data_IF_234232066920
#
_entry.id   IF_234232066920
#
_cell.length_a   1.000
_cell.length_b   1.000
_cell.length_c   1.000
_cell.angle_alpha   90.00
_cell.angle_beta   90.00
_cell.angle_gamma   90.00
#
_symmetry.space_group_name_H-M   'P 1'
#
loop_
_entity.id
_entity.type
_entity.pdbx_description
1 polymer ?
#
# COMPACT_ATOMS: atom_id res chain seq x y z
N UNK A 1 -27.89 30.33 -24.17
CA UNK A 1 -26.75 30.12 -23.92
C UNK A 1 -25.87 29.79 -22.65
N UNK A 2 -26.19 29.41 -21.70
CA UNK A 2 -25.75 29.92 -20.49
C UNK A 2 -25.64 29.15 -19.35
N UNK A 3 -25.37 27.19 -19.92
CA UNK A 3 -26.05 26.40 -18.58
C UNK A 3 -24.38 25.09 -18.92
N UNK A 4 -23.68 25.81 -19.88
CA UNK A 4 -22.87 24.00 -19.95
C UNK A 4 -21.07 25.08 -19.47
N UNK A 5 -20.86 25.95 -18.59
CA UNK A 5 -19.24 26.19 -18.04
C UNK A 5 -19.50 26.05 -16.91
N UNK A 6 -20.61 25.30 -16.02
CA UNK A 6 -20.39 25.58 -14.73
C UNK A 6 -19.77 23.75 -13.99
N UNK A 7 -20.03 22.80 -15.06
CA UNK A 7 -19.45 21.33 -14.55
C UNK A 7 -18.17 21.00 -14.55
N UNK A 8 -17.16 22.18 -15.16
CA UNK A 8 -16.16 21.72 -14.86
C UNK A 8 -15.25 21.98 -13.39
N UNK A 9 -16.13 21.99 -12.55
CA UNK A 9 -15.52 22.67 -10.77
C UNK A 9 -15.33 21.40 -9.98
N UNK A 10 -16.22 20.17 -10.69
CA UNK A 10 -15.73 18.83 -9.92
C UNK A 10 -14.57 18.63 -9.73
N UNK A 11 -13.55 18.26 -8.97
CA UNK A 11 -12.21 18.14 -8.72
C UNK A 11 -12.30 16.27 -9.31
N UNK A 12 -12.00 16.03 -10.21
CA UNK A 12 -12.35 14.55 -10.21
C UNK A 12 -11.46 13.61 -9.15
N UNK A 13 -11.31 13.65 -7.92
CA UNK A 13 -10.46 12.95 -6.99
C UNK A 13 -10.50 11.80 -7.10
N UNK A 14 -9.43 11.03 -8.15
CA UNK A 14 -9.05 10.27 -8.05
C UNK A 14 -9.07 9.06 -7.09
N UNK A 15 -9.55 8.27 -6.81
CA UNK A 15 -9.37 7.18 -6.28
C UNK A 15 -8.07 6.42 -5.74
N UNK A 16 -6.96 6.87 -4.67
CA UNK A 16 -5.94 6.24 -4.75
C UNK A 16 -6.37 4.69 -4.94
N UNK A 17 -5.00 3.83 -5.12
CA UNK A 17 -4.72 2.36 -5.57
C UNK A 17 -5.38 1.75 -4.26
N UNK A 18 -4.12 2.10 -2.88
CA UNK A 18 -5.08 1.27 -1.71
C UNK A 18 -6.45 1.74 -1.61
N UNK A 19 -6.96 2.42 -1.72
CA UNK A 19 -8.60 2.72 -1.45
C UNK A 19 -9.31 1.90 -2.20
N UNK A 20 -9.05 1.81 -3.30
CA UNK A 20 -9.28 0.79 -4.66
C UNK A 20 -9.32 -0.68 -3.98
N UNK A 21 -8.72 -0.57 -3.69
CA UNK A 21 -8.49 -2.45 -3.39
C UNK A 21 -9.02 -2.71 -1.86
N UNK A 22 -9.86 -1.24 -1.37
CA UNK A 22 -10.78 -1.66 -0.15
C UNK A 22 -11.27 -3.37 0.23
N UNK A 23 -11.16 -4.17 1.02
CA UNK A 23 -12.10 -5.96 0.86
C UNK A 23 -11.51 -6.67 -0.03
N UNK A 24 -10.62 -5.87 -0.70
CA UNK A 24 -9.63 -6.81 -2.22
C UNK A 24 -8.73 -7.43 -1.29
N UNK A 25 -7.99 -7.29 -2.86
CA UNK A 25 -6.14 -7.58 -3.10
C UNK A 25 -5.40 -6.54 -3.60
N UNK A 26 -4.45 -6.04 -3.13
CA UNK A 26 -3.16 -5.22 -3.86
C UNK A 26 -2.47 -6.14 -4.08
N UNK A 27 -1.88 -6.28 -5.04
CA UNK A 27 -0.57 -6.95 -5.69
C UNK A 27 0.19 -5.70 -6.20
N UNK A 28 1.61 -5.88 -5.56
CA UNK A 28 2.85 -5.16 -5.59
C UNK A 28 3.88 -5.85 -6.39
N UNK A 29 4.05 -5.27 -7.76
CA UNK A 29 5.72 -6.18 -8.07
C UNK A 29 6.50 -4.97 -7.97
N UNK A 30 7.80 -5.41 -7.74
CA UNK A 30 9.31 -4.75 -7.95
C UNK A 30 9.28 -4.05 -6.23
N UNK A 31 8.83 -4.47 -5.25
CA UNK A 31 8.59 -3.55 -4.05
C UNK A 31 10.61 -2.80 -3.36
N UNK A 32 11.25 -3.91 -4.05
CA UNK A 32 13.04 -3.66 -3.67
C UNK A 32 13.43 -2.38 -4.56
N UNK A 33 12.60 -1.92 -5.46
CA UNK A 33 13.21 -0.29 -6.09
C UNK A 33 12.12 0.05 -6.11
N UNK A 34 11.23 0.29 -5.12
CA UNK A 34 10.44 1.51 -4.33
C UNK A 34 11.16 2.30 -3.40
N UNK A 35 11.18 3.63 -3.17
CA UNK A 35 11.91 4.37 -2.27
C UNK A 35 11.65 3.87 -1.08
N UNK A 36 12.42 4.14 -0.16
CA UNK A 36 12.55 3.64 1.43
C UNK A 36 11.39 4.28 1.97
N UNK A 37 11.47 5.61 1.64
CA UNK A 37 10.19 6.31 2.71
C UNK A 37 8.66 5.95 1.94
N UNK A 38 8.40 5.31 1.05
CA UNK A 38 7.37 4.85 0.68
C UNK A 38 7.47 3.40 1.20
N UNK A 39 8.55 2.68 0.96
CA UNK A 39 8.56 1.10 1.33
C UNK A 39 7.56 1.67 3.22
N UNK A 40 8.49 2.34 3.83
CA UNK A 40 8.04 2.70 5.51
C UNK A 40 6.72 3.09 5.66
N UNK A 41 6.19 3.98 4.35
CA UNK A 41 4.58 4.55 4.64
C UNK A 41 3.52 3.37 4.44
N UNK A 42 4.13 2.47 3.74
CA UNK A 42 3.45 1.16 2.95
C UNK A 42 3.27 0.00 4.33
N UNK A 43 4.02 0.04 5.05
CA UNK A 43 4.27 -0.66 6.40
C UNK A 43 3.56 -0.23 7.15
N UNK A 44 3.48 1.40 7.14
CA UNK A 44 2.55 2.10 8.35
C UNK A 44 1.07 2.00 7.69
N UNK A 45 0.57 2.22 6.81
CA UNK A 45 -0.85 1.56 6.00
C UNK A 45 -1.11 0.29 6.10
N UNK A 46 0.07 -0.83 6.49
CA UNK A 46 -0.50 -1.69 6.55
C UNK A 46 -1.01 -2.73 8.15
N UNK A 47 -0.03 -1.58 8.90
CA UNK A 47 0.10 -2.09 10.75
C UNK A 47 -1.18 -1.64 10.98
N UNK A 48 -1.81 0.00 10.97
CA UNK A 48 -2.34 0.72 11.35
C UNK A 48 -3.40 0.61 10.89
N UNK A 49 -3.94 -0.33 9.73
CA UNK A 49 -4.91 -0.81 8.73
C UNK A 49 -5.79 0.78 7.96
N UNK A 50 -4.76 1.68 7.90
CA UNK A 50 -5.47 3.04 7.72
C UNK A 50 -4.56 3.40 6.77
N UNK A 51 -5.36 4.53 5.82
CA UNK A 51 -4.27 5.59 4.78
C UNK A 51 -4.85 6.54 5.25
N UNK A 52 -4.25 7.52 4.84
CA UNK A 52 -4.58 9.47 4.73
C UNK A 52 -4.08 9.73 2.82
N UNK A 53 -5.86 9.84 2.42
CA UNK A 53 -5.55 9.93 1.18
C UNK A 53 -5.37 11.58 1.03
N UNK A 54 -4.92 11.65 -0.21
CA UNK A 54 -4.43 13.10 -0.47
C UNK A 54 -5.41 14.01 -0.57
N UNK A 55 -5.37 15.28 -0.18
CA UNK A 55 -6.52 15.91 0.08
C UNK A 55 -7.84 15.51 1.26
N UNK A 56 -7.38 14.54 2.04
CA UNK A 56 -8.60 14.48 3.29
C UNK A 56 -7.66 15.39 4.40
N UNK A 57 -8.63 15.18 5.41
CA UNK A 57 -7.98 15.70 6.76
C UNK A 57 -8.30 14.47 8.00
N UNK A 58 -8.32 13.47 7.86
CA UNK A 58 -8.50 12.77 8.53
C UNK A 58 -8.29 10.83 7.63
N UNK A 59 -7.63 10.00 8.42
CA UNK A 59 -7.79 8.61 7.81
C UNK A 59 -9.07 8.08 8.07
N UNK A 60 -8.76 6.92 7.10
CA UNK A 60 -9.54 6.10 6.37
C UNK A 60 -9.54 4.75 6.91
N UNK A 61 -10.01 4.00 7.34
CA UNK A 61 -9.58 1.95 8.22
C UNK A 61 -10.16 1.33 6.12
N UNK A 62 -8.52 1.02 6.07
CA UNK A 62 -8.91 -0.18 4.69
C UNK A 62 -8.63 -1.45 5.55
N UNK A 63 -9.40 -2.66 4.52
CA UNK A 63 -8.82 -4.43 5.06
C UNK A 63 -8.69 -4.54 3.71
N UNK A 64 -7.14 -4.39 3.69
CA UNK A 64 -6.32 -5.06 2.53
C UNK A 64 -5.78 -6.21 2.55
N UNK A 65 -5.58 -7.62 1.32
CA UNK A 65 -4.68 -8.31 0.96
C UNK A 65 -3.28 -7.67 0.48
N UNK A 66 -2.26 -7.91 0.75
CA UNK A 66 -1.12 -7.81 -0.33
C UNK A 66 -0.39 -8.83 -0.51
N UNK A 67 -0.11 -9.01 -2.13
CA UNK A 67 0.43 -10.06 -2.50
C UNK A 67 1.80 -9.14 -3.42
N UNK A 68 2.98 -9.79 -3.07
CA UNK A 68 4.22 -9.08 -3.25
C UNK A 68 4.98 -9.83 -4.41
N UNK A 69 5.28 -8.96 -5.78
CA UNK A 69 6.56 -10.04 -6.35
C UNK A 69 7.86 -9.40 -6.30
N UNK A 70 8.76 -9.60 -5.95
CA UNK A 70 10.27 -9.49 -6.11
C UNK A 70 11.22 -10.31 -7.52
N UNK A 71 11.57 -8.79 -7.64
CA UNK A 71 12.66 -9.38 -8.92
C UNK A 71 13.94 -9.90 -8.56
N UNK A 72 14.61 -9.31 -7.29
CA UNK A 72 15.56 -9.63 -6.69
C UNK A 72 15.98 -11.15 -5.57
N UNK A 73 16.22 -11.72 -5.82
CA UNK A 73 16.49 -13.59 -5.31
C UNK A 73 15.95 -13.23 -3.75
N UNK A 74 15.30 -14.33 -3.06
CA UNK A 74 15.44 -14.72 -2.25
C UNK A 74 16.65 -15.77 -2.10
N UNK A 75 17.51 -15.39 -1.08
CA UNK A 75 18.53 -16.02 -0.77
C UNK A 75 17.90 -17.17 -0.27
N UNK A 76 18.13 -18.40 -0.70
CA UNK A 76 18.37 -19.90 -0.84
C UNK A 76 18.60 -20.21 0.91
N UNK A 77 19.21 -19.24 1.67
CA UNK A 77 19.96 -19.67 3.21
C UNK A 77 18.62 -19.29 3.57
N UNK A 78 17.60 -18.60 3.28
CA UNK A 78 16.57 -18.20 4.11
C UNK A 78 15.94 -19.17 4.73
N UNK A 79 14.83 -19.63 5.53
CA UNK A 79 13.99 -20.84 5.60
C UNK A 79 12.39 -19.76 5.12
N UNK A 80 12.05 -21.29 4.17
CA UNK A 80 11.03 -20.50 3.33
C UNK A 80 9.64 -20.37 4.74
N UNK A 81 9.43 -19.08 4.69
CA UNK A 81 8.44 -18.59 5.73
C UNK A 81 7.32 -18.85 5.09
N UNK A 82 6.48 -19.59 5.17
CA UNK A 82 4.70 -19.53 4.74
C UNK A 82 3.98 -18.62 5.43
N UNK A 83 3.89 -17.80 3.93
CA UNK A 83 2.61 -17.04 3.46
C UNK A 83 1.94 -16.17 5.01
N UNK A 84 2.45 -16.24 6.17
CA UNK A 84 0.90 -15.54 7.39
C UNK A 84 2.56 -14.98 8.45
N UNK A 85 2.61 -13.78 8.25
CA UNK A 85 2.62 -12.64 9.29
C UNK A 85 4.49 -12.67 9.07
N UNK A 86 5.04 -11.67 8.84
CA UNK A 86 6.15 -11.56 8.59
C UNK A 86 5.62 -9.92 10.20
N UNK A 87 5.99 -10.61 11.57
CA UNK A 87 6.37 -9.36 12.32
C UNK A 87 7.35 -8.69 12.61
N UNK A 88 7.04 -7.42 12.88
CA UNK A 88 8.40 -6.89 13.55
C UNK A 88 9.91 -7.21 14.12
N UNK A 89 9.42 -8.54 15.07
CA UNK A 89 10.11 -9.29 15.35
C UNK A 89 11.39 -9.96 14.61
N UNK A 90 10.54 -10.46 13.44
CA UNK A 90 11.52 -11.25 12.56
C UNK A 90 12.60 -10.89 11.42
N UNK A 91 12.64 -9.44 11.88
CA UNK A 91 13.75 -8.10 10.79
C UNK A 91 14.48 -8.15 11.71
N UNK A 92 14.88 -8.31 13.38
CA UNK A 92 15.29 -7.83 14.71
C UNK A 92 16.63 -9.22 14.97
N UNK A 93 16.54 -10.54 14.27
CA UNK A 93 17.19 -11.52 14.56
C UNK A 93 18.60 -11.76 13.96
N UNK A 94 18.88 -11.10 13.02
CA UNK A 94 19.91 -11.42 11.94
C UNK A 94 21.35 -10.53 12.41
N UNK A 95 21.65 -10.89 13.86
CA UNK A 95 23.32 -11.16 14.33
C UNK A 95 23.86 -12.36 14.03
#
# INVERSE_FOLDING_TARGET
MLKVHLLALLPTVKTGLIQAANTGTLFLDEIGDMPLMLQAKLLRAIEAREILPIGASSPIQVDIRIILQLIRIWPSSLPKVNSAKISSTDLMLSR
#
